data_IF_126868180739
#
_entry.id   IF_126868180739
#
_cell.length_a   1.000
_cell.length_b   1.000
_cell.length_c   1.000
_cell.angle_alpha   90.00
_cell.angle_beta   90.00
_cell.angle_gamma   90.00
#
_symmetry.space_group_name_H-M   'P 1'
#
loop_
_entity.id
_entity.type
_entity.pdbx_description
1 polymer ?
#
# COMPACT_ATOMS: atom_id res chain seq x y z
N UNK A 1 3.26 -15.69 20.56
CA UNK A 1 2.57 -15.79 19.10
C UNK A 1 3.20 -14.74 18.11
N UNK A 2 3.65 -14.16 16.98
CA UNK A 2 3.67 -13.28 16.81
C UNK A 2 2.61 -12.40 16.06
N UNK A 3 2.67 -11.21 16.08
CA UNK A 3 1.85 -10.18 15.28
C UNK A 3 1.48 -9.74 13.94
N UNK A 4 0.63 -9.88 12.93
CA UNK A 4 0.27 -9.42 12.14
C UNK A 4 -1.06 -8.04 12.00
N UNK A 5 -0.18 -6.87 11.93
CA UNK A 5 -1.13 -5.75 11.94
C UNK A 5 -1.33 -5.18 10.69
N UNK A 6 -2.65 -4.60 10.67
CA UNK A 6 -3.30 -3.78 9.71
C UNK A 6 -3.69 -2.83 10.27
N UNK A 7 -3.06 -1.31 9.96
CA UNK A 7 -3.36 0.29 10.32
C UNK A 7 -3.84 1.03 9.20
N UNK A 8 -5.14 1.02 9.17
CA UNK A 8 -5.38 1.89 8.81
C UNK A 8 -6.89 2.94 9.16
N UNK A 9 -7.77 3.90 8.25
CA UNK A 9 -8.33 4.24 8.86
C UNK A 9 -9.85 3.82 8.30
N UNK A 10 -10.39 2.74 7.86
CA UNK A 10 -11.25 2.27 7.35
C UNK A 10 -12.76 1.46 8.43
N UNK A 11 -12.50 1.51 9.23
CA UNK A 11 -12.99 1.28 10.54
C UNK A 11 -13.46 -0.39 10.76
N UNK A 12 -12.64 -0.78 11.60
CA UNK A 12 -12.42 -2.08 11.98
C UNK A 12 -13.56 -3.03 12.39
N UNK A 13 -14.65 -2.68 12.51
CA UNK A 13 -15.76 -3.76 12.89
C UNK A 13 -16.94 -3.17 11.45
N UNK A 14 -17.03 -2.25 11.11
CA UNK A 14 -17.91 -2.39 9.56
C UNK A 14 -17.45 -1.99 7.98
N UNK A 15 -16.33 -1.49 8.06
CA UNK A 15 -15.90 -0.85 6.94
C UNK A 15 -14.93 -2.21 6.15
N UNK A 16 -14.34 -2.66 7.25
CA UNK A 16 -13.22 -4.04 6.55
C UNK A 16 -13.73 -4.94 6.72
N UNK A 17 -14.64 -5.46 7.87
CA UNK A 17 -15.01 -6.63 8.35
C UNK A 17 -14.91 -7.84 7.35
N UNK A 18 -15.85 -7.80 6.72
CA UNK A 18 -16.24 -9.14 5.46
C UNK A 18 -15.20 -8.86 4.70
N UNK A 19 -13.53 -8.34 4.45
CA UNK A 19 -12.53 -8.75 3.70
C UNK A 19 -11.90 -9.11 4.68
N UNK A 20 -11.82 -9.01 5.93
CA UNK A 20 -10.92 -9.57 6.86
C UNK A 20 -10.95 -10.60 7.57
N UNK A 21 -12.43 -11.46 7.35
CA UNK A 21 -13.02 -11.92 7.31
C UNK A 21 -12.18 -13.71 6.57
N UNK A 22 -11.63 -12.69 5.34
CA UNK A 22 -11.34 -14.21 4.31
C UNK A 22 -9.89 -14.18 4.70
N UNK A 23 -9.30 -13.55 5.81
CA UNK A 23 -7.81 -13.52 5.61
C UNK A 23 -7.50 -13.71 7.18
N UNK A 24 -7.79 -13.23 8.04
CA UNK A 24 -7.54 -13.41 10.00
C UNK A 24 -7.71 -13.91 10.47
N UNK A 25 -9.16 -15.19 10.31
CA UNK A 25 -9.07 -16.72 10.56
C UNK A 25 -8.19 -17.55 10.33
N UNK A 26 -7.82 -17.36 9.08
CA UNK A 26 -6.79 -18.11 8.22
C UNK A 26 -5.49 -17.95 8.80
N UNK A 27 -5.22 -17.20 9.20
CA UNK A 27 -3.44 -16.62 10.21
C UNK A 27 -3.61 -17.23 11.50
N UNK A 28 -4.90 -16.56 12.22
CA UNK A 28 -5.07 -17.43 13.50
C UNK A 28 -4.86 -18.78 13.78
N UNK A 29 -5.96 -19.52 12.73
CA UNK A 29 -5.43 -21.03 12.63
C UNK A 29 -3.95 -21.57 12.61
N UNK A 30 -2.86 -20.41 12.30
CA UNK A 30 -1.70 -21.14 11.65
C UNK A 30 -0.71 -20.34 12.71
N UNK A 31 -1.20 -19.82 14.12
CA UNK A 31 -0.75 -19.41 15.17
C UNK A 31 0.13 -17.25 14.66
N UNK A 32 -0.80 -16.93 14.35
CA UNK A 32 -0.66 -15.41 14.30
C UNK A 32 -1.77 -14.89 15.08
N UNK A 33 -1.53 -13.72 15.89
CA UNK A 33 -2.50 -12.89 16.14
C UNK A 33 -2.47 -11.56 15.38
N UNK A 34 -3.59 -12.14 14.68
CA UNK A 34 -4.21 -10.77 13.49
C UNK A 34 -4.91 -9.67 14.29
N UNK A 35 -4.19 -8.20 14.11
CA UNK A 35 -4.67 -7.18 14.91
C UNK A 35 -5.29 -6.06 14.07
N UNK A 36 -6.42 -5.47 14.41
CA UNK A 36 -7.18 -4.59 13.05
C UNK A 36 -7.21 -3.15 14.45
N UNK A 37 -6.80 -1.81 14.51
CA UNK A 37 -6.43 -0.99 15.25
C UNK A 37 -7.28 0.02 13.93
N UNK A 38 -8.23 0.36 15.23
CA UNK A 38 -9.22 1.84 14.36
C UNK A 38 -8.51 3.03 14.75
N UNK A 39 -7.62 3.74 14.06
CA UNK A 39 -6.57 4.84 13.64
C UNK A 39 -7.32 6.24 14.69
N UNK A 40 -6.31 7.05 15.16
CA UNK A 40 -7.15 8.30 15.99
C UNK A 40 -8.37 9.17 14.58
N UNK A 41 -8.85 9.50 15.60
CA UNK A 41 -10.17 10.16 14.68
C UNK A 41 -11.24 9.26 13.98
N UNK A 42 -10.85 7.97 13.91
CA UNK A 42 -11.94 6.57 12.97
C UNK A 42 -12.22 6.05 14.43
N UNK A 43 -13.45 4.72 13.57
CA UNK A 43 -13.97 4.55 14.47
C UNK A 43 -14.33 4.39 16.13
N UNK A 44 -13.95 3.59 16.69
CA UNK A 44 -13.90 3.66 18.49
C UNK A 44 -12.50 4.57 18.70
N UNK A 45 -11.64 4.76 18.80
CA UNK A 45 -10.81 5.18 18.80
C UNK A 45 -11.04 7.13 19.05
N UNK A 46 -10.40 7.47 20.10
CA UNK A 46 -10.72 8.54 19.99
C UNK A 46 -9.84 9.85 19.06
N UNK A 47 -10.01 11.27 18.99
CA UNK A 47 -9.50 12.70 18.30
C UNK A 47 -10.48 12.75 16.95
N UNK A 48 -9.41 13.55 16.14
CA UNK A 48 -10.07 13.37 14.78
C UNK A 48 -9.04 13.40 13.83
N UNK A 49 -9.71 13.06 12.85
CA UNK A 49 -8.84 12.54 11.39
C UNK A 49 -8.17 14.37 11.09
N UNK A 50 -6.85 14.56 10.76
CA UNK A 50 -7.00 15.75 10.40
C UNK A 50 -6.21 15.59 8.96
N UNK A 51 -5.63 14.55 8.66
CA UNK A 51 -5.29 14.44 7.03
C UNK A 51 -4.76 13.43 7.25
N UNK A 52 -4.33 12.77 6.02
CA UNK A 52 -3.77 11.24 5.60
C UNK A 52 -2.32 11.08 6.07
N UNK A 53 -1.63 10.20 6.41
CA UNK A 53 -0.37 10.16 6.23
C UNK A 53 0.59 11.02 7.44
N UNK A 54 -0.12 11.53 8.51
CA UNK A 54 0.45 12.44 8.97
C UNK A 54 1.46 11.66 10.11
N UNK A 55 2.90 12.62 10.53
CA UNK A 55 3.63 12.29 11.54
C UNK A 55 2.89 11.66 12.71
N UNK A 56 1.72 11.65 13.13
CA UNK A 56 1.36 11.65 14.38
C UNK A 56 -0.04 10.38 13.81
N UNK A 57 -0.06 9.95 12.94
CA UNK A 57 -0.54 8.89 12.61
C UNK A 57 0.31 7.93 12.56
N UNK A 58 1.81 7.99 11.92
CA UNK A 58 2.56 7.50 12.08
C UNK A 58 4.00 6.72 13.57
N UNK A 59 3.74 7.90 14.54
CA UNK A 59 4.32 7.37 15.78
C UNK A 59 2.53 6.82 16.71
N UNK A 60 1.56 7.16 16.29
CA UNK A 60 0.31 6.09 17.08
C UNK A 60 0.46 4.69 16.72
N UNK A 61 0.54 4.62 15.43
CA UNK A 61 1.26 2.93 14.61
C UNK A 61 2.90 2.33 15.49
N UNK A 62 3.25 2.98 15.68
CA UNK A 62 4.70 2.83 16.34
C UNK A 62 4.57 2.29 17.65
N UNK A 63 3.64 3.39 18.26
CA UNK A 63 3.38 2.94 20.00
C UNK A 63 2.45 1.32 19.64
N UNK A 64 1.65 1.79 18.94
CA UNK A 64 0.43 0.35 19.00
C UNK A 64 1.65 -1.03 18.41
N UNK A 65 2.64 -0.76 17.82
CA UNK A 65 3.50 -1.97 17.54
C UNK A 65 4.64 -2.43 18.73
N UNK A 66 4.99 -1.20 19.73
CA UNK A 66 5.58 -1.78 20.67
C UNK A 66 5.03 -1.97 21.69
N UNK A 67 3.50 -1.66 22.37
CA UNK A 67 2.58 -2.49 23.30
C UNK A 67 2.22 -3.42 22.61
N UNK A 68 2.09 -4.10 21.76
CA UNK A 68 2.03 -5.10 20.79
C UNK A 68 3.10 -6.33 21.09
N UNK A 69 4.29 -5.76 20.66
CA UNK A 69 5.04 -6.48 21.08
C UNK A 69 5.53 -6.60 22.80
N UNK A 70 5.53 -5.71 23.34
CA UNK A 70 5.67 -5.76 24.82
C UNK A 70 4.33 -6.98 25.99
N UNK A 71 3.68 -7.86 24.83
CA UNK A 71 2.46 -8.43 25.91
C UNK A 71 2.87 -9.47 25.71
N UNK A 72 2.68 -10.59 27.14
CA UNK A 72 3.14 -11.87 27.46
C UNK A 72 2.41 -12.90 26.47
N UNK A 73 1.75 -12.81 25.62
CA UNK A 73 1.40 -13.29 24.53
C UNK A 73 2.33 -13.55 23.21
N UNK A 74 3.03 -12.11 23.12
CA UNK A 74 3.62 -12.22 21.68
C UNK A 74 4.96 -12.50 22.25
N UNK A 75 5.51 -13.03 20.85
CA UNK A 75 7.08 -13.48 20.48
C UNK A 75 7.99 -12.29 20.26
N UNK A 76 7.39 -10.96 20.64
CA UNK A 76 8.24 -9.38 20.14
C UNK A 76 8.51 -9.24 18.79
N UNK A 77 7.26 -10.18 17.69
CA UNK A 77 7.81 -9.77 16.80
C UNK A 77 6.46 -9.20 15.95
N UNK A 78 6.89 -7.94 15.18
CA UNK A 78 5.48 -7.75 14.70
C UNK A 78 5.49 -7.30 13.15
N UNK A 79 5.04 -7.89 11.92
CA UNK A 79 4.21 -7.63 10.35
C UNK A 79 3.61 -7.16 10.47
N UNK A 80 3.38 -5.85 9.36
CA UNK A 80 2.30 -5.19 8.46
C UNK A 80 1.91 -5.33 7.44
N UNK A 81 0.82 -5.82 7.35
CA UNK A 81 0.06 -6.22 6.22
C UNK A 81 -1.13 -5.06 5.74
N UNK A 82 -1.02 -4.90 4.50
CA UNK A 82 -2.47 -3.81 4.53
C UNK A 82 -2.02 -3.66 2.73
N UNK A 83 -3.42 -3.28 1.83
CA UNK A 83 -3.95 -2.82 0.83
C UNK A 83 -4.13 -1.36 1.36
N UNK A 84 -3.65 -0.38 -0.39
CA UNK A 84 -3.81 0.87 -0.32
C UNK A 84 -3.13 1.48 0.45
N UNK A 85 -3.91 2.49 1.42
CA UNK A 85 -3.45 2.80 2.92
C UNK A 85 -2.65 1.70 4.17
N UNK A 86 -3.03 0.93 4.17
CA UNK A 86 -2.75 -0.10 5.19
C UNK A 86 -0.95 -0.51 4.41
N UNK A 87 -1.03 -0.45 2.91
CA UNK A 87 0.38 -1.09 2.61
C UNK A 87 1.34 0.58 2.30
N UNK A 88 0.44 1.47 2.37
CA UNK A 88 1.35 2.79 2.20
C UNK A 88 2.13 2.73 3.77
N UNK A 89 0.97 2.79 5.03
CA UNK A 89 1.34 2.87 6.40
C UNK A 89 2.64 1.72 6.42
N UNK A 90 2.31 0.54 6.04
CA UNK A 90 3.80 -0.40 6.48
C UNK A 90 4.84 0.18 5.97
N UNK A 91 5.18 0.84 4.84
CA UNK A 91 6.39 1.35 4.27
C UNK A 91 6.70 2.33 5.36
N UNK A 92 5.65 3.17 5.20
CA UNK A 92 6.07 4.53 5.75
C UNK A 92 6.85 4.02 7.80
N UNK A 93 5.83 4.12 8.45
CA UNK A 93 6.09 2.93 9.94
C UNK A 93 7.58 2.19 9.86
N UNK A 94 8.16 1.58 8.47
CA UNK A 94 8.93 0.89 8.37
C UNK A 94 10.35 1.80 8.59
N UNK A 95 10.11 2.97 7.58
CA UNK A 95 10.97 3.43 7.23
C UNK A 95 11.43 4.63 8.89
N UNK A 96 11.11 4.57 9.67
CA UNK A 96 11.01 4.78 11.15
C UNK A 96 11.76 4.00 12.17
N UNK A 97 11.72 2.51 11.57
CA UNK A 97 12.61 1.19 11.78
C UNK A 97 12.26 0.98 12.82
N UNK A 98 11.05 0.82 13.38
CA UNK A 98 10.60 0.15 14.88
C UNK A 98 10.91 -1.06 15.09
N UNK A 99 11.91 -1.07 16.08
CA UNK A 99 12.73 -2.66 16.31
C UNK A 99 12.12 -3.88 16.22
N UNK A 100 10.30 -3.72 16.93
CA UNK A 100 9.67 -5.11 16.64
C UNK A 100 9.23 -5.29 15.40
N UNK A 101 9.11 -4.49 14.30
CA UNK A 101 8.63 -4.62 12.95
C UNK A 101 9.92 -5.25 12.60
N UNK A 102 9.65 -6.64 11.91
CA UNK A 102 10.11 -7.38 11.21
C UNK A 102 10.28 -7.22 9.74
N UNK A 103 8.88 -7.49 9.46
CA UNK A 103 8.67 -7.29 7.77
C UNK A 103 7.36 -6.78 7.75
N UNK A 104 7.42 -6.55 6.66
CA UNK A 104 6.11 -5.69 5.97
C UNK A 104 5.63 -6.49 4.52
N UNK A 105 4.27 -6.65 4.39
CA UNK A 105 3.67 -7.47 2.68
C UNK A 105 2.94 -5.57 2.26
N UNK A 106 3.16 -5.10 1.79
CA UNK A 106 2.57 -4.05 1.26
C UNK A 106 1.86 -4.40 0.00
N UNK A 107 0.69 -4.11 -0.41
CA UNK A 107 -0.18 -4.08 -1.31
C UNK A 107 -1.12 -3.01 -2.12
N UNK A 108 -0.76 -2.56 -3.76
CA UNK A 108 -1.48 -1.65 -4.22
C UNK A 108 -0.98 0.11 -3.36
N UNK A 109 0.05 -0.53 -3.36
CA UNK A 109 0.88 1.09 -2.75
C UNK A 109 1.79 1.94 -3.34
N UNK A 110 2.21 3.43 -3.02
CA UNK A 110 2.93 3.67 -3.30
C UNK A 110 4.03 4.18 -2.81
N UNK A 111 4.64 4.42 -3.45
CA UNK A 111 6.29 4.75 -2.80
C UNK A 111 6.62 6.32 -2.80
N UNK A 112 6.00 7.61 -3.85
CA UNK A 112 6.05 8.57 -3.97
C UNK A 112 4.75 9.39 -3.78
N UNK A 113 3.77 10.10 -2.95
CA UNK A 113 3.00 10.56 -2.87
C UNK A 113 2.37 11.93 -4.07
N UNK A 114 3.44 11.91 -4.52
CA UNK A 114 3.30 13.24 -5.44
C UNK A 114 3.11 12.41 -7.21
N UNK A 115 3.91 11.91 -7.59
CA UNK A 115 4.00 11.19 -8.76
C UNK A 115 3.58 10.41 -8.89
N UNK A 116 3.49 9.28 -8.56
CA UNK A 116 2.33 7.98 -8.82
C UNK A 116 1.48 7.66 -7.55
N UNK A 117 0.41 9.02 -7.41
CA UNK A 117 -0.61 8.90 -5.99
C UNK A 117 -1.91 8.83 -6.65
N UNK A 118 -2.87 8.93 -6.04
CA UNK A 118 -4.34 9.67 -6.24
C UNK A 118 -4.43 11.19 -6.56
N UNK A 119 -3.80 12.04 -5.74
CA UNK A 119 -3.93 13.26 -5.88
C UNK A 119 -3.25 13.75 -7.23
N UNK A 120 -2.35 13.28 -7.18
CA UNK A 120 -1.17 13.67 -8.81
C UNK A 120 -0.48 12.45 -9.21
N UNK A 121 -0.28 12.07 -10.50
CA UNK A 121 0.46 11.53 -11.50
C UNK A 121 1.37 11.95 -12.25
N UNK A 122 2.64 11.58 -12.42
CA UNK A 122 3.40 12.28 -13.24
C UNK A 122 3.46 13.91 -13.03
N UNK A 123 2.97 14.21 -12.53
CA UNK A 123 2.78 15.93 -11.67
C UNK A 123 1.91 16.49 -12.42
N UNK A 124 0.89 15.49 -12.66
CA UNK A 124 -0.76 16.39 -13.18
C UNK A 124 -1.49 15.72 -12.25
N UNK A 125 -2.53 16.65 -11.71
CA UNK A 125 -3.48 16.98 -10.81
C UNK A 125 -4.71 15.57 -11.65
N UNK A 126 -5.08 14.75 -10.78
CA UNK A 126 -6.33 13.69 -10.58
C UNK A 126 -7.11 14.34 -9.97
N UNK A 127 -8.43 14.09 -11.16
CA UNK A 127 -9.81 14.12 -10.30
C UNK A 127 -10.36 13.58 -9.24
N UNK A 128 -9.36 12.47 -8.40
CA UNK A 128 -9.75 12.12 -7.73
C UNK A 128 -9.79 12.60 -5.92
N UNK A 129 -9.40 13.74 -6.25
CA UNK A 129 -9.34 14.53 -4.78
C UNK A 129 -10.64 14.86 -4.13
N UNK A 130 -11.53 15.37 -4.75
CA UNK A 130 -13.10 15.60 -4.24
C UNK A 130 -13.60 14.33 -3.67
N UNK A 131 -13.26 13.02 -4.57
CA UNK A 131 -13.96 11.56 -4.64
C UNK A 131 -13.75 10.87 -3.41
N UNK A 132 -11.73 11.31 -3.64
CA UNK A 132 -11.73 10.60 -2.60
C UNK A 132 -11.73 11.22 -0.80
N UNK A 133 -11.62 12.92 -0.72
CA UNK A 133 -12.39 13.47 0.45
C UNK A 133 -13.40 13.05 0.71
N UNK A 134 -14.48 12.79 -0.05
CA UNK A 134 -15.66 12.65 0.42
C UNK A 134 -15.46 10.72 0.77
N UNK A 135 -15.12 10.14 0.43
CA UNK A 135 -15.20 8.61 0.81
C UNK A 135 -14.41 8.96 2.47
N UNK A 136 -13.33 9.72 2.49
CA UNK A 136 -12.49 9.57 3.89
C UNK A 136 -13.76 10.32 4.76
N UNK A 137 -14.20 11.06 4.37
CA UNK A 137 -15.77 11.73 5.30
C UNK A 137 -16.75 10.50 5.61
N UNK A 138 -17.07 10.16 4.44
CA UNK A 138 -18.23 8.41 4.85
C UNK A 138 -17.33 7.59 5.53
N UNK A 139 -16.01 7.70 5.85
CA UNK A 139 -15.64 6.53 7.43
C UNK A 139 -15.21 7.66 8.52
N UNK A 140 -14.86 8.47 8.15
CA UNK A 140 -14.24 9.70 9.60
C UNK A 140 -15.39 10.00 10.24
N UNK A 141 -17.09 10.49 9.66
CA UNK A 141 -17.93 10.93 10.31
C UNK A 141 -19.03 10.25 10.85
N UNK A 142 -18.71 9.06 11.02
CA UNK A 142 -19.43 7.75 11.18
C UNK A 142 -19.44 7.66 12.62
N UNK A 143 -20.38 7.42 13.70
CA UNK A 143 -20.42 7.60 14.97
C UNK A 143 -19.63 6.59 15.51
N UNK A 144 -18.97 6.12 16.80
CA UNK A 144 -18.36 5.26 17.12
C UNK A 144 -19.10 4.57 17.84
N UNK A 145 -19.09 3.30 17.45
CA UNK A 145 -20.06 2.20 18.49
C UNK A 145 -20.88 2.68 20.27
N UNK A 146 -21.88 2.69 20.20
CA UNK A 146 -22.47 2.95 21.60
C UNK A 146 -22.68 1.64 22.51
N UNK A 147 -22.22 0.94 22.07
CA UNK A 147 -22.30 -0.90 22.86
C UNK A 147 -20.51 -0.32 23.62
N UNK A 148 -19.61 0.32 22.78
CA UNK A 148 -18.34 0.16 23.27
C UNK A 148 -17.97 1.47 24.03
N UNK A 149 -18.74 2.93 23.68
CA UNK A 149 -18.34 3.99 24.08
C UNK A 149 -19.52 4.35 24.87
N UNK A 150 -18.93 5.09 26.01
CA UNK A 150 -20.35 5.27 26.61
C UNK A 150 -20.43 6.69 26.29
N UNK A 151 -19.34 7.56 26.03
CA UNK A 151 -18.90 8.97 25.25
C UNK A 151 -19.20 9.17 24.22
N UNK A 152 -19.67 8.09 23.13
CA UNK A 152 -19.82 8.11 21.46
C UNK A 152 -20.40 9.36 20.85
N UNK A 153 -21.56 9.72 21.31
CA UNK A 153 -22.27 10.95 21.27
C UNK A 153 -21.48 12.01 20.99
N UNK A 154 -20.69 12.61 22.28
CA UNK A 154 -19.82 14.07 22.28
C UNK A 154 -18.77 13.47 21.52
N UNK A 155 -18.28 12.33 21.18
CA UNK A 155 -16.60 12.45 20.75
C UNK A 155 -17.53 12.35 18.90
N UNK A 156 -18.93 11.79 18.66
CA UNK A 156 -19.15 11.96 17.35
C UNK A 156 -19.47 13.33 16.94
N UNK A 157 -20.15 14.18 17.92
CA UNK A 157 -20.28 15.38 17.28
C UNK A 157 -18.93 16.59 17.31
N UNK A 158 -17.78 16.50 18.67
CA UNK A 158 -16.79 16.87 18.43
C UNK A 158 -16.21 16.25 16.79
N UNK A 159 -15.98 15.03 16.73
CA UNK A 159 -15.87 14.77 14.99
C UNK A 159 -16.29 15.65 14.23
N UNK A 160 -17.70 15.68 14.21
CA UNK A 160 -18.22 16.40 12.86
C UNK A 160 -18.29 18.02 12.53
N UNK A 161 -17.44 18.63 14.08
CA UNK A 161 -17.48 20.00 13.85
C UNK A 161 -15.89 20.46 13.65
N UNK A 162 -15.28 19.90 14.09
CA UNK A 162 -13.76 19.58 13.72
C UNK A 162 -13.09 19.34 12.44
N UNK A 163 -13.76 18.11 11.83
CA UNK A 163 -13.00 17.47 10.71
C UNK A 163 -12.97 18.78 9.75
N UNK A 164 -11.59 18.35 9.47
CA UNK A 164 -11.23 19.53 7.93
C UNK A 164 -11.78 18.93 6.52
N UNK A 165 -12.01 19.76 5.54
CA UNK A 165 -12.58 19.67 4.77
C UNK A 165 -10.94 19.10 3.36
N UNK A 166 -10.32 17.42 3.59
CA UNK A 166 -9.23 17.34 3.11
C UNK A 166 -9.10 17.47 1.67
N UNK A 167 -10.00 17.74 0.79
CA UNK A 167 -9.30 18.32 -0.32
C UNK A 167 -8.45 19.54 -0.65
N UNK A 168 -8.93 20.58 0.27
CA UNK A 168 -8.54 21.63 0.22
C UNK A 168 -7.11 21.87 1.17
N UNK A 169 -7.37 20.97 1.76
CA UNK A 169 -5.43 20.68 2.10
C UNK A 169 -4.60 20.47 1.22
N UNK A 170 -5.23 19.29 0.37
CA UNK A 170 -4.36 18.89 -0.99
C UNK A 170 -4.14 19.84 -1.68
N UNK A 171 -4.97 20.67 -2.32
CA UNK A 171 -4.94 21.27 -3.55
C UNK A 171 -4.33 22.54 -3.06
N UNK A 172 -3.33 22.32 -2.21
CA UNK A 172 -2.99 23.97 -1.69
C UNK A 172 -1.23 23.48 -2.09
N UNK A 173 -0.84 22.13 -2.10
CA UNK A 173 0.40 21.63 -2.78
C UNK A 173 0.06 21.13 -4.07
N UNK A 174 0.29 22.14 -5.42
CA UNK A 174 0.54 21.67 -6.33
C UNK A 174 1.96 21.39 -6.76
N UNK A 175 2.81 21.49 -6.09
CA UNK A 175 3.99 21.11 -6.58
C UNK A 175 4.63 20.52 -5.34
N UNK A 176 5.74 18.93 -5.78
CA UNK A 176 6.50 18.37 -4.91
C UNK A 176 7.01 18.88 -3.87
N UNK A 177 6.25 19.38 -2.86
CA UNK A 177 6.79 20.17 -1.55
C UNK A 177 7.32 19.28 -0.43
N UNK A 178 7.67 19.66 0.95
CA UNK A 178 7.80 19.45 1.78
C UNK A 178 6.30 18.21 2.39
N UNK A 179 4.97 18.56 1.91
CA UNK A 179 3.72 17.89 2.48
C UNK A 179 3.75 17.13 1.78
N UNK A 180 4.32 16.30 0.34
CA UNK A 180 3.95 15.21 -0.13
C UNK A 180 5.78 14.43 -0.01
N UNK A 181 6.64 15.13 0.34
CA UNK A 181 7.68 14.27 0.86
C UNK A 181 7.23 13.34 2.20
N UNK A 182 6.62 14.12 2.74
CA UNK A 182 6.36 13.59 4.01
C UNK A 182 5.68 12.58 3.77
N UNK A 183 5.97 10.90 4.45
CA UNK A 183 5.17 9.68 3.99
C UNK A 183 5.49 9.19 2.57
N UNK A 184 6.31 9.95 1.91
CA UNK A 184 6.93 9.25 0.54
C UNK A 184 8.41 8.42 0.68
N UNK A 185 7.95 7.27 0.72
CA UNK A 185 9.51 6.68 1.39
C UNK A 185 10.67 6.51 0.32
N UNK A 186 10.34 7.30 -1.18
CA UNK A 186 11.56 7.32 -2.16
C UNK A 186 12.44 8.12 -1.46
N UNK A 187 12.04 9.21 -0.83
CA UNK A 187 13.25 9.97 -0.15
C UNK A 187 14.42 9.47 0.38
N UNK A 188 14.21 8.56 1.31
CA UNK A 188 15.49 7.75 1.99
C UNK A 188 14.84 6.36 1.96
N UNK A 189 14.91 5.38 0.84
CA UNK A 189 15.04 3.77 1.32
C UNK A 189 16.05 3.26 2.26
N UNK A 190 17.08 3.92 2.36
CA UNK A 190 17.61 3.14 3.94
C UNK A 190 17.34 2.93 4.78
N UNK A 191 16.13 4.11 5.00
CA UNK A 191 15.36 3.85 6.65
C UNK A 191 14.78 2.52 6.89
N UNK A 192 14.27 1.95 5.45
CA UNK A 192 13.60 0.98 5.34
C UNK A 192 14.56 -0.53 6.28
N UNK A 193 14.38 -0.62 7.47
CA UNK A 193 15.30 -2.08 7.90
C UNK A 193 13.85 -3.69 8.05
N UNK A 194 13.14 -3.91 7.96
CA UNK A 194 12.02 -4.40 7.56
C UNK A 194 12.21 -5.11 6.64
N UNK A 195 12.08 -6.27 6.57
CA UNK A 195 12.08 -7.27 5.12
C UNK A 195 10.47 -6.76 4.29
N UNK A 196 10.69 -6.91 2.84
CA UNK A 196 9.67 -6.27 2.03
C UNK A 196 9.06 -6.97 1.43
N UNK A 197 7.68 -7.20 1.27
CA UNK A 197 7.26 -8.32 0.30
C UNK A 197 6.27 -6.99 -0.89
N UNK A 198 6.51 -6.84 -1.73
CA UNK A 198 5.57 -5.88 -2.50
C UNK A 198 4.55 -6.55 -3.49
N UNK A 199 3.13 -6.27 -3.43
CA UNK A 199 2.55 -6.92 -4.22
C UNK A 199 1.79 -5.59 -4.85
N UNK A 200 1.08 -5.89 -6.31
CA UNK A 200 0.72 -5.20 -7.02
C UNK A 200 -0.38 -5.78 -7.92
N UNK A 201 -0.92 -5.19 -9.25
CA UNK A 201 -1.99 -5.78 -10.30
C UNK A 201 -1.46 -4.32 -11.48
N UNK A 202 -1.48 -5.03 -12.51
CA UNK A 202 -1.12 -4.17 -13.95
C UNK A 202 -2.14 -3.69 -14.16
N UNK A 203 -3.47 -3.62 -13.46
CA UNK A 203 -4.99 -3.31 -13.56
C UNK A 203 -5.37 -2.20 -12.14
N UNK A 204 -3.95 -2.15 -11.38
CA UNK A 204 -4.15 -1.23 -10.58
C UNK A 204 -3.48 0.22 -10.89
N UNK A 205 -3.78 1.16 -10.39
CA UNK A 205 -3.22 2.96 -10.10
C UNK A 205 -2.03 2.74 -9.43
N UNK A 206 -1.40 1.49 -8.60
CA UNK A 206 -0.19 1.71 -8.14
C UNK A 206 0.92 0.90 -8.31
N UNK A 207 0.66 0.15 -9.82
CA UNK A 207 1.80 -0.70 -10.23
C UNK A 207 3.09 -0.24 -9.90
N UNK A 208 3.19 0.81 -10.17
CA UNK A 208 5.03 1.53 -10.22
C UNK A 208 6.03 0.90 -9.03
N UNK A 209 5.17 1.20 -7.81
CA UNK A 209 5.74 1.20 -6.67
C UNK A 209 6.66 -0.17 -6.52
N UNK A 210 6.21 -1.42 -6.81
CA UNK A 210 5.91 -2.50 -6.76
C UNK A 210 7.61 -3.02 -7.53
N UNK A 211 8.29 -2.71 -8.37
CA UNK A 211 9.30 -2.87 -9.49
C UNK A 211 10.12 -1.71 -8.52
N UNK A 212 10.07 -0.13 -8.05
CA UNK A 212 10.59 0.72 -7.41
C UNK A 212 11.16 -0.05 -5.59
N UNK A 213 10.91 -0.61 -5.01
CA UNK A 213 10.64 -1.37 -4.35
C UNK A 213 12.20 -2.28 -3.50
N UNK A 214 11.57 -3.43 -5.31
CA UNK A 214 12.04 -4.41 -5.38
C UNK A 214 14.03 -3.74 -5.54
N UNK A 215 14.19 -2.93 -6.57
CA UNK A 215 15.41 -2.27 -7.24
C UNK A 215 16.22 -1.36 -5.93
N UNK A 216 15.06 -0.88 -5.02
CA UNK A 216 15.31 0.02 -3.95
C UNK A 216 16.25 -0.56 -2.75
N UNK A 217 15.28 -1.85 -2.48
CA UNK A 217 15.55 -2.32 -1.33
C UNK A 217 16.34 -3.92 -1.23
N UNK A 218 17.21 -4.48 -1.01
CA UNK A 218 18.11 -5.82 -0.53
C UNK A 218 17.20 -6.19 -0.13
N UNK A 219 17.05 -7.75 -1.09
CA UNK A 219 16.36 -9.15 -0.32
C UNK A 219 14.09 -8.50 -0.31
N UNK A 220 14.19 -7.46 -1.08
CA UNK A 220 12.61 -7.15 -0.98
C UNK A 220 12.07 -8.30 -2.08
N UNK A 221 10.97 -8.99 -2.32
CA UNK A 221 10.27 -9.74 -3.26
C UNK A 221 8.93 -8.60 -3.45
N UNK A 222 8.79 -9.31 -4.49
CA UNK A 222 7.97 -8.24 -6.05
C UNK A 222 7.02 -9.46 -6.20
N UNK A 223 5.72 -9.30 -6.34
CA UNK A 223 4.56 -10.27 -7.15
C UNK A 223 3.91 -9.22 -8.10
N UNK A 224 3.21 -9.55 -9.32
CA UNK A 224 2.59 -8.54 -10.00
C UNK A 224 1.68 -9.34 -10.59
N UNK A 225 0.50 -8.93 -10.43
CA UNK A 225 -0.65 -10.20 -10.95
C UNK A 225 -1.28 -9.12 -12.14
N UNK A 226 -2.26 -9.34 -12.94
CA UNK A 226 -2.91 -9.13 -14.28
C UNK A 226 -4.31 -8.19 -13.21
N UNK A 227 -4.36 -8.12 -11.84
CA UNK A 227 -5.14 -7.53 -10.48
C UNK A 227 -5.58 -6.42 -11.26
N UNK A 228 -6.77 -6.03 -10.46
CA UNK A 228 -7.27 -4.51 -10.15
C UNK A 228 -6.94 -4.46 -8.82
N UNK A 229 -7.14 -3.51 -7.91
CA UNK A 229 -7.34 -3.08 -6.49
C UNK A 229 -7.66 -3.71 -5.32
N UNK A 230 -6.85 -5.13 -5.51
CA UNK A 230 -7.43 -6.00 -5.04
C UNK A 230 -6.43 -7.36 -4.35
N UNK A 231 -6.96 -7.85 -2.65
CA UNK A 231 -5.93 -9.06 -2.57
C UNK A 231 -5.82 -9.78 -4.09
N UNK A 232 -4.46 -10.52 -3.63
CA UNK A 232 -4.45 -11.44 -5.36
C UNK A 232 -5.26 -12.98 -5.05
N UNK A 233 -5.94 -13.94 -3.32
CA UNK A 233 -6.59 -14.58 -3.61
C UNK A 233 -8.33 -14.20 -4.07
N UNK A 234 -8.66 -13.22 -4.15
CA UNK A 234 -9.69 -12.71 -4.54
C UNK A 234 -10.09 -11.92 -6.01
N UNK A 235 -8.49 -11.45 -6.21
CA UNK A 235 -8.95 -10.40 -6.69
C UNK A 235 -9.23 -10.92 -8.38
N UNK A 236 -9.62 -9.89 -9.29
CA UNK A 236 -9.83 -10.38 -10.49
C UNK A 236 -8.94 -9.27 -11.36
N UNK A 237 -8.80 -9.33 -12.69
CA UNK A 237 -8.71 -10.62 -13.96
C UNK A 237 -8.36 -11.87 -13.02
N UNK A 238 -8.43 -13.09 -13.13
CA UNK A 238 -7.64 -14.11 -13.22
C UNK A 238 -6.34 -14.04 -14.20
N UNK A 239 -5.88 -14.78 -13.64
CA UNK A 239 -5.28 -15.93 -12.80
C UNK A 239 -5.57 -15.71 -11.18
N UNK A 240 -6.04 -15.82 -10.07
CA UNK A 240 -5.89 -15.61 -8.90
C UNK A 240 -4.30 -16.39 -8.43
N UNK A 241 -3.81 -16.13 -7.48
CA UNK A 241 -2.64 -16.89 -7.09
C UNK A 241 -3.29 -17.42 -5.25
N UNK A 242 -2.57 -18.58 -4.60
CA UNK A 242 -2.46 -18.81 -3.54
C UNK A 242 -1.39 -17.80 -2.14
N UNK A 243 -2.61 -16.31 -2.34
CA UNK A 243 -1.68 -15.40 -1.53
C UNK A 243 -1.84 -15.67 -0.40
N UNK A 244 -2.40 -16.34 0.48
CA UNK A 244 -2.52 -16.55 1.81
C UNK A 244 -1.11 -17.20 2.42
N UNK A 245 -0.56 -18.41 1.27
CA UNK A 245 -0.12 -19.36 1.25
C UNK A 245 0.97 -18.48 0.92
N UNK A 246 1.85 -17.88 0.29
CA UNK A 246 2.59 -17.00 -0.06
C UNK A 246 3.34 -16.30 1.13
N UNK A 247 1.54 -15.02 1.72
CA UNK A 247 2.32 -14.39 3.01
C UNK A 247 2.46 -15.08 4.39
N UNK A 248 1.77 -16.62 4.25
CA UNK A 248 2.20 -17.52 5.07
C UNK A 248 4.00 -17.97 5.17
N UNK A 249 4.69 -18.35 4.35
CA UNK A 249 6.19 -18.33 4.08
C UNK A 249 6.94 -17.31 4.30
N UNK A 250 6.42 -16.14 3.90
CA UNK A 250 6.92 -15.00 4.18
C UNK A 250 6.88 -14.57 6.23
N UNK A 251 5.17 -14.68 6.39
CA UNK A 251 5.52 -14.28 8.12
C UNK A 251 6.26 -15.59 8.60
N UNK A 252 6.07 -16.57 8.17
CA UNK A 252 6.81 -17.65 9.04
C UNK A 252 8.17 -17.73 9.24
N UNK A 253 8.78 -16.82 7.88
CA UNK A 253 10.56 -16.57 8.09
C UNK A 253 10.86 -15.42 8.78
N UNK A 254 9.91 -14.78 8.34
CA UNK A 254 10.30 -13.17 9.46
C UNK A 254 10.14 -12.97 10.74
N UNK A 255 8.82 -13.66 11.04
CA UNK A 255 8.35 -13.42 12.58
C UNK A 255 8.64 -14.97 13.32
N UNK A 256 8.77 -15.76 12.75
CA UNK A 256 8.93 -17.35 13.95
C UNK A 256 10.44 -17.49 12.97
N UNK A 257 11.44 -17.50 12.34
CA UNK A 257 12.32 -17.55 12.10
C UNK A 257 12.39 -19.13 11.22
N UNK A 258 11.69 -19.87 11.04
CA UNK A 258 11.15 -20.91 9.86
C UNK A 258 11.95 -20.77 9.01
N UNK A 259 13.01 -21.48 8.75
CA UNK A 259 13.27 -21.68 6.81
C UNK A 259 11.68 -22.39 6.15
N UNK A 260 11.74 -21.04 5.14
CA UNK A 260 10.93 -21.43 4.46
C UNK A 260 10.97 -21.29 2.76
N UNK A 261 11.95 -20.71 2.64
CA UNK A 261 12.91 -20.74 1.14
C UNK A 261 12.18 -19.34 0.56
N UNK A 262 12.11 -18.36 1.35
CA UNK A 262 11.55 -17.71 0.57
C UNK A 262 12.53 -16.75 0.30
N UNK A 263 13.75 -16.51 0.90
CA UNK A 263 14.68 -15.91 0.72
C UNK A 263 15.33 -16.14 -0.59
N UNK A 264 15.39 -17.25 -1.06
CA UNK A 264 15.21 -18.31 -2.83
C UNK A 264 14.55 -17.90 -3.52
N UNK A 265 13.30 -17.58 -3.22
CA UNK A 265 12.16 -16.64 -4.33
C UNK A 265 12.65 -16.01 -5.37
N UNK A 266 12.76 -15.93 -6.58
CA UNK A 266 12.97 -14.70 -7.30
C UNK A 266 12.58 -13.53 -7.08
N UNK A 267 13.65 -13.15 -7.16
CA UNK A 267 12.96 -11.21 -6.69
C UNK A 267 11.89 -10.38 -7.25
N UNK A 268 11.68 -10.76 -8.44
CA UNK A 268 10.44 -10.45 -9.03
C UNK A 268 9.54 -11.14 -9.97
N UNK A 269 8.44 -11.85 -9.64
CA UNK A 269 7.23 -12.71 -10.03
C UNK A 269 6.45 -11.43 -10.61
N UNK A 270 6.11 -11.69 -12.08
CA UNK A 270 4.99 -10.81 -13.29
C UNK A 270 4.29 -11.94 -13.82
N UNK A 271 3.04 -11.63 -13.91
CA UNK A 271 2.25 -12.05 -15.15
C UNK A 271 2.27 -11.20 -16.05
N UNK A 272 2.79 -11.92 -17.14
CA UNK A 272 3.14 -11.34 -18.29
C UNK A 272 1.70 -11.60 -18.95
N UNK A 273 0.59 -10.31 -19.57
CA UNK A 273 -0.60 -10.42 -20.19
C UNK A 273 -0.52 -10.64 -21.91
N UNK A 274 -0.44 -11.23 -22.57
CA UNK A 274 -1.15 -11.31 -23.89
C UNK A 274 -1.73 -10.11 -24.46
N UNK A 275 -1.80 -9.72 -25.64
CA UNK A 275 -2.69 -8.63 -26.34
C UNK A 275 -4.36 -9.49 -26.24
N UNK A 276 -4.90 -8.64 -26.39
CA UNK A 276 -6.25 -9.26 -26.75
C UNK A 276 -6.99 -8.01 -26.66
N UNK A 277 -8.72 -8.23 -27.00
CA UNK A 277 -9.60 -7.31 -27.82
C UNK A 277 -10.13 -6.24 -26.57
N UNK A 278 -10.14 -4.73 -26.72
CA UNK A 278 -10.54 -3.96 -25.19
C UNK A 278 -11.40 -4.47 -25.26
N UNK A 279 -11.79 -4.61 -23.95
CA UNK A 279 -13.82 -4.97 -23.45
C UNK A 279 -13.66 -4.18 -22.09
N UNK A 280 -15.07 -3.84 -21.61
CA UNK A 280 -15.59 -2.77 -20.35
C UNK A 280 -14.91 -3.36 -19.21
N UNK A 281 -15.36 -4.95 -19.50
CA UNK A 281 -15.08 -6.08 -17.96
C UNK A 281 -14.46 -7.22 -18.53
N UNK A 282 -13.16 -7.67 -17.76
CA UNK A 282 -12.74 -8.95 -18.16
C UNK A 282 -11.87 -9.50 -16.85
N UNK A 283 -13.06 -10.59 -17.16
CA UNK A 283 -12.95 -11.73 -15.47
C UNK A 283 -11.52 -12.42 -15.86
N UNK A 284 -10.72 -12.45 -16.89
CA UNK A 284 -9.54 -13.41 -17.17
C UNK A 284 -9.07 -12.72 -17.64
N UNK A 285 -7.18 -12.99 -17.75
CA UNK A 285 -6.79 -12.39 -18.65
C UNK A 285 -5.34 -13.24 -19.22
N UNK A 286 -5.60 -14.08 -20.58
CA UNK A 286 -4.62 -14.71 -20.90
C UNK A 286 -2.62 -14.33 -20.43
N UNK A 287 -2.21 -14.87 -20.59
CA UNK A 287 -0.83 -14.86 -20.24
C UNK A 287 0.01 -16.33 -19.91
N UNK A 288 0.85 -15.69 -18.88
CA UNK A 288 1.54 -16.34 -18.45
C UNK A 288 2.75 -15.80 -17.60
N UNK A 289 3.18 -16.51 -16.43
CA UNK A 289 4.58 -16.18 -15.25
C UNK A 289 5.16 -16.32 -15.67
N UNK A 290 6.40 -15.13 -15.32
CA UNK A 290 7.82 -14.78 -15.62
C UNK A 290 8.13 -14.96 -13.95
N UNK A 291 9.67 -15.09 -13.96
CA UNK A 291 10.63 -15.08 -12.67
C UNK A 291 11.56 -14.38 -12.95
N UNK A 292 11.99 -13.34 -12.41
CA UNK A 292 13.00 -12.30 -12.72
C UNK A 292 14.22 -12.14 -11.48
N UNK A 293 15.73 -11.91 -11.45
CA UNK A 293 16.46 -11.86 -10.64
C UNK A 293 16.54 -10.16 -10.54
N UNK A 294 16.63 -9.73 -9.19
CA UNK A 294 17.19 -8.48 -8.94
C UNK A 294 18.46 -8.03 -10.24
N UNK A 295 18.09 -6.76 -11.14
CA UNK A 295 19.57 -6.82 -12.05
C UNK A 295 19.11 -7.28 -13.16
N UNK A 296 18.18 -8.75 -13.26
CA UNK A 296 18.16 -8.75 -14.41
C UNK A 296 17.31 -8.05 -16.02
N UNK A 297 16.69 -6.44 -15.16
CA UNK A 297 16.62 -5.59 -16.37
C UNK A 297 17.55 -4.61 -16.66
N UNK A 298 18.64 -5.22 -15.93
CA UNK A 298 20.23 -4.62 -16.41
C UNK A 298 21.03 -4.98 -18.11
N UNK A 299 19.45 -5.98 -18.12
CA UNK A 299 20.68 -6.35 -19.80
C UNK A 299 19.24 -5.88 -20.32
N UNK A 300 18.01 -5.37 -20.17
CA UNK A 300 17.35 -4.56 -21.16
C UNK A 300 17.80 -2.93 -21.17
N UNK A 301 18.68 -2.72 -22.13
CA UNK A 301 19.31 -1.35 -22.16
C UNK A 301 17.95 -0.22 -22.39
N UNK A 302 18.36 0.83 -21.70
CA UNK A 302 17.23 2.00 -22.09
C UNK A 302 17.49 2.25 -23.27
N UNK A 303 16.31 2.66 -23.80
CA UNK A 303 16.67 3.06 -25.28
C UNK A 303 15.64 4.73 -25.14
N UNK A 304 16.74 5.83 -25.57
CA UNK A 304 16.20 6.52 -25.39
C UNK A 304 15.73 7.32 -27.52
N UNK A 305 14.73 7.58 -27.13
CA UNK A 305 14.48 8.17 -29.03
C UNK A 305 13.95 9.77 -28.96
N UNK A 306 14.16 10.49 -29.60
CA UNK A 306 13.57 11.89 -29.44
C UNK A 306 12.51 12.12 -30.59
N UNK A 307 11.56 12.39 -30.08
CA UNK A 307 10.69 13.33 -30.96
C UNK A 307 10.82 14.25 -31.84
N UNK A 308 10.65 14.02 -32.99
CA UNK A 308 11.47 14.49 -34.43
C UNK A 308 10.21 15.07 -35.46
N UNK A 309 9.61 15.42 -36.20
CA UNK A 309 8.93 15.70 -37.43
C UNK A 309 8.85 14.69 -38.20
N UNK A 310 9.74 13.78 -38.27
CA UNK A 310 9.87 12.67 -38.77
C UNK A 310 9.51 11.17 -37.99
N UNK A 311 8.91 11.61 -36.95
CA UNK A 311 8.74 10.38 -35.70
C UNK A 311 9.66 10.21 -34.75
N UNK A 312 9.73 9.24 -33.94
CA UNK A 312 10.59 8.90 -33.34
C UNK A 312 12.40 8.67 -34.18
N UNK A 313 13.19 9.13 -33.70
CA UNK A 313 14.99 8.97 -34.02
C UNK A 313 16.16 8.97 -32.74
N UNK A 314 16.80 8.25 -32.91
CA UNK A 314 18.07 7.89 -32.41
C UNK A 314 18.78 9.00 -32.12
N UNK A 315 18.72 10.31 -33.17
CA UNK A 315 19.53 11.81 -32.83
C UNK A 315 18.18 12.64 -32.57
N UNK A 316 18.96 13.59 -31.86
CA UNK A 316 17.48 14.87 -31.60
C UNK A 316 17.25 16.00 -33.35
N UNK A 317 16.23 15.93 -33.04
CA UNK A 317 16.36 17.06 -34.41
C UNK A 317 15.05 17.77 -34.17
N UNK A 318 15.31 19.00 -34.87
CA UNK A 318 13.87 20.36 -34.86
C UNK A 318 12.95 19.41 -34.65
N UNK A 319 12.07 20.01 -33.66
CA UNK A 319 10.35 19.01 -33.76
C UNK A 319 9.35 20.66 -33.52
N UNK A 320 8.78 20.88 -34.72
CA UNK A 320 7.80 21.85 -34.86
C UNK A 320 6.05 20.95 -34.80
N UNK A 321 6.06 21.03 -33.52
CA UNK A 321 5.01 20.16 -33.31
C UNK A 321 3.56 21.01 -32.11
N UNK A 322 2.40 21.21 -32.98
CA UNK A 322 0.83 22.05 -32.34
C UNK A 322 0.75 21.48 -31.47
N UNK A 323 0.35 21.25 -30.17
CA UNK A 323 -0.92 20.27 -29.98
C UNK A 323 -1.86 21.51 -29.80
N UNK A 324 -2.92 20.91 -30.71
CA UNK A 324 -4.14 21.90 -30.55
C UNK A 324 -5.07 20.73 -29.39
N UNK A 325 -5.56 21.69 -28.19
CA UNK A 325 -6.58 21.27 -27.72
C UNK A 325 -8.73 21.02 -27.91
#
# INVERSE_FOLDING_TARGET
VPVILEYLPYRKRDGTTARDALTHPWFAERGYACVRVDMRGNGDSPGVMEDEYTPLEQSDCIEVINWLAAQDWCNGSVGMMGISWGGFNGLQVAAHGPEPLKAVITLCSTVDRFADDIHYKGGCLLNENLGWGATMWAYSSRAPDPALRADWREMWLERLKAEPFLPSLWLRHQSRDAYWKQGSVIEDYTAIKAKVLAVGGWGDAYKNAVPQLVEALPGAKRIVGPWVHKYPHFAIPEPRIGFLQEALRWWDRWLKDIDTGVEDDPDYRAYLMDGMRPATWVLERPGRWIAEETGATSHLPVKSLHLTDAGLAAEPAPLNATVAS
#
